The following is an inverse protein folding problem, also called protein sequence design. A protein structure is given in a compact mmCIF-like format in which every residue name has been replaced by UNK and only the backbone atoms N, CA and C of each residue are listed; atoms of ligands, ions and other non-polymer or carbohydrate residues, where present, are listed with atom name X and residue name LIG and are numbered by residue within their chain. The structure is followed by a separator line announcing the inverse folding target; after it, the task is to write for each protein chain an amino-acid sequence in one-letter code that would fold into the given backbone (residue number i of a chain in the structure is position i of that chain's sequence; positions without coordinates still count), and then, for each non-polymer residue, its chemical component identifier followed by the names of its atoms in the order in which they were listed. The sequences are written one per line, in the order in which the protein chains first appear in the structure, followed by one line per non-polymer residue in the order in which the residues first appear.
data_IF_745352090871
#
_entry.id   IF_745352090871
#
_cell.length_a   1.000
_cell.length_b   1.000
_cell.length_c   1.000
_cell.angle_alpha   90.00
_cell.angle_beta   90.00
_cell.angle_gamma   90.00
#
_symmetry.space_group_name_H-M   'P 1'
#
loop_
_entity.id
_entity.type
_entity.pdbx_description
1 polymer ?
#
# COMPACT_ATOMS: atom_id res chain seq x y z
N UNK A 1 13.25 -17.85 -15.64
CA UNK A 1 13.84 -17.04 -14.21
C UNK A 1 12.51 -16.98 -12.80
N UNK A 2 12.87 -18.04 -12.03
CA UNK A 2 11.76 -18.48 -10.94
C UNK A 2 11.03 -17.20 -9.99
N UNK A 3 12.27 -16.63 -10.09
CA UNK A 3 12.24 -15.37 -8.81
C UNK A 3 10.80 -14.29 -9.44
N UNK A 4 10.83 -14.69 -11.08
CA UNK A 4 9.69 -13.46 -11.43
C UNK A 4 8.80 -14.40 -11.91
N UNK A 5 8.64 -15.38 -11.79
CA UNK A 5 6.98 -16.06 -11.62
C UNK A 5 6.61 -16.26 -9.97
N UNK A 6 7.18 -16.17 -9.54
CA UNK A 6 6.60 -16.13 -7.88
C UNK A 6 6.34 -14.24 -7.82
N UNK A 7 7.22 -13.40 -8.26
CA UNK A 7 6.36 -12.05 -7.98
C UNK A 7 4.90 -11.81 -9.29
N UNK A 8 4.84 -12.36 -10.37
CA UNK A 8 3.68 -12.27 -10.90
C UNK A 8 2.88 -13.00 -10.38
N UNK A 9 2.86 -14.02 -9.88
CA UNK A 9 1.89 -14.81 -8.95
C UNK A 9 1.61 -13.67 -7.92
N UNK A 10 2.25 -13.52 -6.65
CA UNK A 10 2.10 -12.39 -6.14
C UNK A 10 1.48 -11.00 -6.15
N UNK A 11 1.47 -10.47 -7.33
CA UNK A 11 0.69 -9.82 -7.99
C UNK A 11 -0.66 -9.67 -8.53
N UNK A 12 -0.85 -11.01 -9.19
CA UNK A 12 -2.47 -11.59 -9.71
C UNK A 12 -3.18 -11.59 -8.45
N UNK A 13 -2.31 -12.03 -6.95
CA UNK A 13 -3.14 -12.44 -5.98
C UNK A 13 -3.85 -10.94 -5.41
N UNK A 14 -2.85 -10.09 -5.08
CA UNK A 14 -3.12 -8.59 -5.09
C UNK A 14 -4.15 -8.11 -5.79
N UNK A 15 -4.13 -8.11 -7.25
CA UNK A 15 -5.26 -7.83 -7.84
C UNK A 15 -6.82 -8.55 -7.85
N UNK A 16 -6.22 -9.54 -7.36
CA UNK A 16 -7.85 -10.24 -7.08
C UNK A 16 -8.34 -10.00 -5.89
N UNK A 17 -7.32 -9.28 -4.75
CA UNK A 17 -7.54 -9.08 -3.49
C UNK A 17 -8.34 -7.55 -3.75
N UNK A 18 -8.71 -6.85 -5.02
CA UNK A 18 -8.61 -5.38 -5.23
C UNK A 18 -7.38 -4.23 -5.38
N UNK A 19 -6.33 -5.09 -4.72
CA UNK A 19 -5.07 -3.90 -4.63
C UNK A 19 -4.90 -3.74 -5.84
N UNK A 20 -5.33 -2.38 -6.57
CA UNK A 20 -5.12 -1.93 -7.21
C UNK A 20 -3.13 -0.55 -7.37
N UNK A 21 -2.89 -0.30 -8.35
CA UNK A 21 -2.06 1.04 -8.60
C UNK A 21 -2.52 1.98 -7.65
N UNK A 22 -3.78 2.67 -8.20
CA UNK A 22 -4.53 3.99 -7.51
C UNK A 22 -5.11 3.66 -5.65
N UNK A 23 -5.32 1.97 -4.98
CA UNK A 23 -5.18 2.04 -3.69
C UNK A 23 -3.87 1.95 -3.39
N UNK A 24 -2.88 1.53 -3.89
CA UNK A 24 -1.37 1.85 -3.31
C UNK A 24 -1.14 2.72 -3.28
N UNK A 25 -1.02 3.90 -4.19
CA UNK A 25 -0.19 4.81 -3.81
C UNK A 25 -1.68 5.59 -2.85
N UNK A 26 -2.40 6.04 -2.95
CA UNK A 26 -3.77 6.63 -1.81
C UNK A 26 -3.16 6.06 -0.73
N UNK A 27 -2.82 4.76 -0.50
CA UNK A 27 -2.32 4.27 0.88
C UNK A 27 -0.79 4.88 1.07
N UNK A 28 -0.03 5.20 -0.23
CA UNK A 28 1.47 5.71 0.54
C UNK A 28 1.35 7.40 0.45
N UNK A 29 0.01 8.25 -0.04
CA UNK A 29 -0.33 9.53 0.41
C UNK A 29 -0.77 9.68 1.61
N UNK A 30 -1.60 8.52 1.83
CA UNK A 30 -2.38 8.80 3.43
C UNK A 30 -1.28 8.42 4.41
N UNK A 31 -0.34 7.55 4.14
CA UNK A 31 0.59 7.20 5.07
C UNK A 31 2.41 7.95 5.17
N UNK A 32 2.17 9.06 3.68
CA UNK A 32 3.43 9.45 3.68
C UNK A 32 4.72 8.99 3.65
N UNK A 33 4.80 7.79 2.66
CA UNK A 33 5.81 7.35 2.48
C UNK A 33 6.27 7.70 1.01
N UNK A 34 7.16 7.98 1.17
CA UNK A 34 8.10 8.22 -0.60
C UNK A 34 7.94 6.69 -1.35
N UNK A 35 7.57 7.10 -2.78
CA UNK A 35 7.71 6.22 -3.88
C UNK A 35 9.35 5.54 -3.93
N UNK A 36 10.20 6.31 -3.71
CA UNK A 36 11.44 6.39 -4.16
C UNK A 36 12.14 6.36 -2.89
N UNK A 37 12.15 5.83 -1.74
CA UNK A 37 12.79 5.80 -0.58
C UNK A 37 12.96 4.05 -0.30
N UNK A 38 14.20 3.94 -0.25
CA UNK A 38 14.66 2.05 0.27
C UNK A 38 13.78 1.84 1.29
N UNK A 39 13.08 0.54 0.44
CA UNK A 39 11.93 0.22 1.31
C UNK A 39 12.42 -1.09 2.07
N UNK A 40 12.01 -1.53 3.62
CA UNK A 40 12.49 -2.85 3.87
C UNK A 40 11.44 -4.08 3.48
N UNK A 41 10.35 -3.07 3.47
CA UNK A 41 9.00 -4.52 2.79
C UNK A 41 8.57 -4.45 1.15
N UNK A 42 7.38 -4.75 0.58
CA UNK A 42 7.02 -4.42 -0.57
C UNK A 42 5.77 -3.33 -0.34
N UNK A 43 5.18 -3.01 -1.03
CA UNK A 43 4.64 -1.43 -0.84
C UNK A 43 3.01 -2.37 -0.20
N UNK A 44 2.57 -3.11 -0.54
CA UNK A 44 1.59 -3.72 0.16
C UNK A 44 1.96 -4.40 1.24
N UNK A 45 2.73 -4.50 2.18
CA UNK A 45 3.43 -4.84 3.41
C UNK A 45 3.51 -3.76 4.07
N UNK A 46 2.82 -3.03 4.93
CA UNK A 46 2.53 -1.89 5.37
C UNK A 46 2.78 -2.47 7.04
N UNK A 47 3.61 -1.98 8.42
CA UNK A 47 4.19 -2.55 9.76
C UNK A 47 3.72 -1.53 10.50
N UNK A 48 2.21 -0.53 10.28
CA UNK A 48 1.82 0.57 10.80
C UNK A 48 3.31 1.57 11.12
N UNK A 49 2.14 2.56 11.96
CA UNK A 49 3.46 3.77 12.72
C UNK A 49 4.90 3.32 12.39
N UNK A 50 5.34 2.47 13.33
CA UNK A 50 6.70 2.69 12.77
C UNK A 50 7.66 1.89 11.50
N UNK A 51 7.03 1.51 10.78
CA UNK A 51 7.34 1.19 9.62
C UNK A 51 8.17 2.27 9.10
N UNK A 52 9.43 1.76 8.65
CA UNK A 52 10.84 2.61 8.70
C UNK A 52 10.52 3.51 6.87
N UNK A 53 9.24 2.66 6.63
CA UNK A 53 9.30 3.65 5.14
C UNK A 53 8.18 5.20 5.26
N UNK A 54 7.67 5.28 6.22
CA UNK A 54 6.92 6.79 6.70
C UNK A 54 7.93 7.27 6.58
N UNK A 55 7.57 8.61 6.18
CA UNK A 55 7.77 9.93 6.34
C UNK A 55 8.11 10.42 7.80
N UNK A 56 6.96 10.58 8.20
CA UNK A 56 5.90 11.31 9.60
C UNK A 56 5.04 10.34 10.01
N UNK A 57 4.81 10.36 10.88
CA UNK A 57 3.70 10.18 12.18
C UNK A 57 2.93 10.28 11.26
N UNK A 58 2.38 11.40 11.11
CA UNK A 58 1.64 12.27 11.13
C UNK A 58 0.39 11.56 9.46
N UNK A 59 -0.76 11.90 9.69
CA UNK A 59 -1.63 10.89 8.15
C UNK A 59 -1.98 12.11 7.26
N UNK A 60 -1.68 11.57 6.04
CA UNK A 60 -2.93 12.98 5.25
C UNK A 60 -4.62 12.88 5.56
N UNK A 61 -5.05 13.87 5.45
CA UNK A 61 -6.68 13.91 4.98
C UNK A 61 -6.71 13.96 3.96
N UNK A 62 -8.05 12.99 4.60
CA UNK A 62 -8.59 12.48 2.94
C UNK A 62 -8.88 13.30 1.51
N UNK A 63 -9.43 14.55 1.94
CA UNK A 63 -9.50 15.26 0.15
C UNK A 63 -8.26 15.74 -0.12
N UNK A 64 -7.39 16.22 0.42
CA UNK A 64 -5.84 16.93 -0.03
C UNK A 64 -5.38 15.24 -0.53
N UNK A 65 -5.94 14.27 0.06
CA UNK A 65 -4.84 13.07 -0.26
C UNK A 65 -5.73 13.11 -1.95
N UNK A 66 -6.60 13.56 -1.59
CA UNK A 66 -7.51 12.73 -3.16
C UNK A 66 -7.46 13.69 -4.55
N UNK A 67 -7.22 15.13 -4.05
CA UNK A 67 -6.56 16.27 -4.80
C UNK A 67 -4.99 15.35 -5.51
N UNK A 68 -3.84 15.28 -4.55
CA UNK A 68 -2.99 14.53 -4.97
C UNK A 68 -3.04 13.46 -6.13
N UNK A 69 -4.14 12.23 -5.77
CA UNK A 69 -4.10 10.88 -6.08
C UNK A 69 -4.22 11.85 -7.60
N UNK A 70 -5.43 11.98 -8.09
CA UNK A 70 -6.61 12.96 -9.22
C UNK A 70 -5.43 13.87 -10.24
N UNK A 71 -3.77 14.40 -9.45
CA UNK A 71 -3.03 15.07 -10.16
C UNK A 71 -1.94 13.80 -10.66
N UNK A 72 -1.78 12.57 -10.08
CA UNK A 72 -1.00 12.10 -10.55
C UNK A 72 -1.52 11.16 -11.35
N UNK A 73 -2.60 10.79 -11.26
CA UNK A 73 -3.66 9.27 -11.79
C UNK A 73 -4.55 10.11 -12.78
N UNK A 74 -4.47 9.97 -13.83
CA UNK A 74 -5.33 10.39 -15.01
C UNK A 74 -6.79 9.45 -14.91
N UNK A 75 -8.07 9.88 -14.72
CA UNK A 75 -8.89 8.46 -14.80
C UNK A 75 -9.62 8.80 -13.35
N UNK A 76 -8.94 8.77 -12.40
CA UNK A 76 -9.50 8.14 -10.87
C UNK A 76 -10.43 9.41 -10.07
N UNK A 77 -11.74 8.64 -10.79
CA UNK A 77 -13.06 9.85 -9.86
C UNK A 77 -13.08 9.35 -8.53
N UNK A 78 -13.24 7.73 -7.87
CA UNK A 78 -13.37 7.78 -6.59
C UNK A 78 -12.17 7.08 -6.56
N UNK A 79 -11.77 6.33 -5.13
CA UNK A 79 -11.28 5.46 -4.52
C UNK A 79 -12.48 4.22 -4.21
N UNK A 80 -11.90 3.20 -4.63
CA UNK A 80 -13.29 2.52 -3.44
C UNK A 80 -11.89 1.59 -2.87
N UNK A 81 -12.65 1.90 -1.18
CA UNK A 81 -12.32 2.04 0.09
C UNK A 81 -11.40 1.09 0.54
N UNK A 82 -10.00 1.57 0.66
CA UNK A 82 -9.06 0.81 0.68
C UNK A 82 -9.23 -0.35 1.76
N UNK A 83 -8.93 -2.00 0.73
CA UNK A 83 -9.03 -3.03 1.77
C UNK A 83 -8.12 -2.84 3.29
N UNK A 84 -8.96 -3.14 3.88
CA UNK A 84 -8.32 -3.22 4.98
C UNK A 84 -7.01 -4.54 4.85
N UNK A 85 -6.74 -4.63 4.15
CA UNK A 85 -5.84 -6.00 4.14
C UNK A 85 -4.52 -5.22 3.68
N UNK A 86 -4.32 -4.19 3.75
CA UNK A 86 -3.11 -3.54 3.77
C UNK A 86 -2.54 -4.20 5.61
N UNK A 87 -3.11 -4.83 6.15
CA UNK A 87 -2.90 -5.52 7.19
C UNK A 87 -2.53 -7.32 7.15
N UNK A 88 -0.65 -7.31 6.20
CA UNK A 88 -0.50 -8.69 6.73
C UNK A 88 -0.70 -8.84 7.93
N UNK A 89 -2.29 -10.27 8.56
CA UNK A 89 -2.36 -10.84 10.16
C UNK A 89 -0.88 -11.08 9.90
N UNK A 90 -0.23 -10.89 10.89
CA UNK A 90 0.70 -11.76 11.71
C UNK A 90 0.22 -12.52 12.18
N UNK A 91 0.52 -13.92 11.37
CA UNK A 91 -0.18 -15.25 12.28
C UNK A 91 0.50 -15.05 13.40
N UNK A 92 0.05 -14.81 14.71
CA UNK A 92 0.08 -15.25 15.83
C UNK A 92 0.31 -16.54 15.94
N UNK A 93 1.97 -17.09 15.81
CA UNK A 93 2.02 -17.86 16.65
C UNK A 93 1.66 -18.27 18.09
N UNK A 94 0.37 -19.46 17.54
CA UNK A 94 -0.04 -20.07 18.91
C UNK A 94 1.45 -20.70 19.54
N UNK A 95 1.75 -19.74 20.34
CA UNK A 95 2.71 -20.46 21.69
C UNK A 95 1.30 -21.33 22.20
N UNK A 96 2.14 -22.52 22.78
CA UNK A 96 1.40 -23.55 23.69
C UNK A 96 1.10 -23.16 24.90
#
# INVERSE_FOLDING_TARGET
MPHVRKLLEKIHERWEAGVTGATMMWSWLQRRIQPFQKRAHFGYQYLGVGDPSRLTSMEIFEPSGLKMLKKALSGVSAIRSSPTSFVMRGRRNRME
#
